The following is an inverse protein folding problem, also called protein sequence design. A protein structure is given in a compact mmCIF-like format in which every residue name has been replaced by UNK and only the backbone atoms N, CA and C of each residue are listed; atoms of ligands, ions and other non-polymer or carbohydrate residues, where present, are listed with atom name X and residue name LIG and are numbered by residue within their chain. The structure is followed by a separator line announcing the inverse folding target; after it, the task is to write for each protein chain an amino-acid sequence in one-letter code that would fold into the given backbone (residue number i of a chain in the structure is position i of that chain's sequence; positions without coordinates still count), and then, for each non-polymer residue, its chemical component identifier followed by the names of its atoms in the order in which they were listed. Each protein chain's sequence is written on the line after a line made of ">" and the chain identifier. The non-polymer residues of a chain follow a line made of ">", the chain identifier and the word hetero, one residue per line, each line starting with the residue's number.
data_IF_376421785097
#
_entry.id   IF_376421785097
#
_cell.length_a   1.000
_cell.length_b   1.000
_cell.length_c   1.000
_cell.angle_alpha   90.00
_cell.angle_beta   90.00
_cell.angle_gamma   90.00
#
_symmetry.space_group_name_H-M   'P 1'
#
loop_
_entity.id
_entity.type
_entity.pdbx_description
1 polymer ?
#
# COMPACT_ATOMS: atom_id res chain seq x y z
N UNK A 1 -15.78 6.73 -2.90
CA UNK A 1 -14.39 5.78 -1.80
C UNK A 1 -14.20 6.23 -0.54
N UNK A 2 -14.21 5.06 -0.26
CA UNK A 2 -13.96 5.85 1.50
C UNK A 2 -12.12 5.22 2.04
N UNK A 3 -11.56 6.62 2.19
CA UNK A 3 -9.78 6.32 2.72
C UNK A 3 -9.50 6.44 3.65
N UNK A 4 -8.80 5.37 4.40
CA UNK A 4 -8.77 4.84 5.31
C UNK A 4 -7.25 5.71 6.09
N UNK A 5 -6.99 5.96 7.03
CA UNK A 5 -5.70 6.67 7.61
C UNK A 5 -4.82 5.15 8.18
N UNK A 6 -3.08 5.51 7.87
CA UNK A 6 -2.42 4.78 8.63
C UNK A 6 -2.29 4.70 10.09
N UNK A 7 -2.50 3.69 10.82
CA UNK A 7 -3.02 3.52 12.28
C UNK A 7 -4.06 3.21 12.09
N UNK A 8 -5.41 2.84 11.31
CA UNK A 8 -6.61 1.96 10.87
C UNK A 8 -6.56 1.23 11.24
N UNK A 9 -6.74 0.21 11.53
CA UNK A 9 -7.40 -1.31 11.44
C UNK A 9 -7.39 -1.88 9.80
N UNK A 10 -8.62 -1.21 9.13
CA UNK A 10 -9.18 -1.13 8.03
C UNK A 10 -7.85 -0.70 6.93
N UNK A 11 -6.76 0.26 7.24
CA UNK A 11 -5.77 0.83 6.71
C UNK A 11 -5.04 -0.77 6.00
N UNK A 12 -4.42 -1.17 6.96
CA UNK A 12 -3.98 -2.27 7.12
C UNK A 12 -4.56 -3.61 6.32
N UNK A 13 -5.58 -3.86 6.41
CA UNK A 13 -6.71 -4.96 5.78
C UNK A 13 -6.45 -4.45 3.90
N UNK A 14 -7.01 -3.31 4.06
CA UNK A 14 -6.82 -3.15 2.49
C UNK A 14 -5.82 -3.10 1.86
N UNK A 15 -4.44 -2.63 2.51
CA UNK A 15 -3.24 -2.82 1.78
C UNK A 15 -2.72 -4.49 1.72
N UNK A 16 -3.37 -5.23 2.80
CA UNK A 16 -2.56 -6.84 2.64
C UNK A 16 -4.06 -7.20 1.67
N UNK A 17 -5.08 -6.90 1.33
CA UNK A 17 -5.36 -7.63 0.54
C UNK A 17 -5.91 -6.77 -1.08
N UNK A 18 -5.06 -5.62 -1.00
CA UNK A 18 -4.22 -5.03 -2.54
C UNK A 18 -2.76 -6.26 -2.96
N UNK A 19 -2.35 -6.01 -2.23
CA UNK A 19 -0.67 -6.47 -2.23
C UNK A 19 -1.11 -8.49 -2.27
N UNK A 20 -2.55 -8.78 -2.13
CA UNK A 20 -2.55 -10.08 -2.52
C UNK A 20 -3.12 -10.23 -4.26
N UNK A 21 -3.67 -9.48 -3.94
CA UNK A 21 -4.69 -9.58 -5.82
C UNK A 21 -3.88 -9.13 -6.78
N UNK A 22 -2.79 -8.07 -6.30
CA UNK A 22 -1.79 -8.07 -7.12
C UNK A 22 -0.73 -9.31 -7.38
N UNK A 23 -0.43 -9.76 -6.25
CA UNK A 23 0.61 -11.08 -6.39
C UNK A 23 -0.24 -11.78 -7.15
N UNK A 24 -1.55 -11.83 -7.10
CA UNK A 24 -2.36 -13.60 -8.01
C UNK A 24 -2.39 -12.76 -9.37
N UNK A 25 -2.70 -11.44 -10.01
CA UNK A 25 -2.84 -10.81 -11.01
C UNK A 25 -1.50 -10.90 -11.63
N UNK A 26 -0.47 -10.66 -11.37
CA UNK A 26 1.08 -10.89 -12.00
C UNK A 26 1.33 -12.13 -11.75
N UNK A 27 1.44 -13.20 -10.90
CA UNK A 27 1.85 -14.28 -11.18
C UNK A 27 1.33 -15.45 -11.47
N UNK A 28 -0.14 -15.25 -11.81
CA UNK A 28 -1.19 -16.49 -11.86
C UNK A 28 -1.30 -17.09 -10.59
N UNK A 29 -1.12 -17.21 -9.95
CA UNK A 29 -0.81 -18.30 -8.30
C UNK A 29 -1.10 -17.58 -7.10
N UNK A 30 -1.65 -18.18 -6.27
CA UNK A 30 -2.58 -18.18 -5.11
C UNK A 30 -1.25 -17.03 -4.39
N UNK A 31 -1.63 -15.89 -3.44
CA UNK A 31 -0.76 -15.32 -2.53
C UNK A 31 -0.14 -16.09 -1.38
N UNK A 32 1.04 -15.44 -0.85
CA UNK A 32 1.63 -16.41 0.11
C UNK A 32 0.62 -16.31 1.75
N UNK A 33 0.92 -17.56 2.19
CA UNK A 33 0.02 -17.51 3.46
C UNK A 33 0.85 -16.17 4.37
N UNK A 34 0.07 -16.01 5.53
CA UNK A 34 0.30 -14.33 6.13
C UNK A 34 -0.19 -13.34 5.62
N UNK A 35 0.16 -12.04 6.52
CA UNK A 35 -0.16 -10.84 6.41
C UNK A 35 1.59 -9.82 6.82
N UNK A 36 1.04 -8.99 5.53
CA UNK A 36 1.98 -7.64 6.01
C UNK A 36 1.72 -6.72 7.25
N UNK A 37 2.12 -6.60 7.96
CA UNK A 37 2.28 -5.58 8.94
C UNK A 37 2.91 -4.18 8.26
N UNK A 38 1.84 -3.50 8.61
CA UNK A 38 2.21 -1.82 8.17
C UNK A 38 2.25 -0.83 9.27
N UNK A 39 3.61 -0.61 10.47
CA UNK A 39 3.74 1.09 10.58
C UNK A 39 4.08 2.18 10.48
N UNK A 40 3.60 3.26 10.44
CA UNK A 40 4.02 4.61 10.23
C UNK A 40 4.49 4.95 11.57
N UNK A 41 6.05 5.46 10.88
CA UNK A 41 7.35 5.22 12.07
C UNK A 41 7.11 6.66 12.62
N UNK A 42 6.39 8.10 11.49
CA UNK A 42 6.03 9.45 11.91
C UNK A 42 4.69 9.54 11.80
N UNK A 43 4.06 10.80 12.04
CA UNK A 43 2.80 10.74 11.45
C UNK A 43 2.45 11.34 9.99
N UNK A 44 1.49 10.08 9.59
CA UNK A 44 1.41 10.57 7.92
C UNK A 44 0.89 11.75 7.70
N UNK A 45 1.40 12.39 6.76
CA UNK A 45 1.17 13.76 6.13
C UNK A 45 -0.18 12.73 4.68
N UNK A 46 -1.58 13.93 5.01
CA UNK A 46 -2.43 13.69 4.25
C UNK A 46 -2.26 14.25 2.80
N UNK A 47 -2.46 14.35 2.14
CA UNK A 47 -2.31 14.85 0.46
C UNK A 47 -4.14 14.29 -0.16
N UNK A 48 -4.26 15.65 -0.59
CA UNK A 48 -5.42 15.68 -0.98
C UNK A 48 -5.77 16.26 -2.39
N UNK A 49 -5.61 15.50 -3.50
CA UNK A 49 -5.55 16.22 -5.42
C UNK A 49 -6.70 15.62 -5.59
N UNK A 50 -6.91 16.33 -6.52
CA UNK A 50 -7.81 16.19 -7.26
C UNK A 50 -7.37 15.92 -9.50
N UNK A 51 -7.61 14.90 -9.53
CA UNK A 51 -7.58 13.89 -10.84
C UNK A 51 -8.39 14.04 -11.83
N UNK A 52 -8.35 14.08 -13.30
CA UNK A 52 -9.24 13.39 -13.86
C UNK A 52 -11.00 13.30 -13.52
N UNK A 53 -10.86 14.48 -12.73
CA UNK A 53 -12.60 14.88 -11.95
C UNK A 53 -12.78 14.15 -10.51
N UNK A 54 -12.39 13.28 -9.85
CA UNK A 54 -11.91 12.39 -9.35
C UNK A 54 -11.38 13.33 -7.97
N UNK A 55 -12.03 13.18 -6.52
CA UNK A 55 -10.65 13.59 -5.35
C UNK A 55 -10.17 12.34 -4.91
N UNK A 56 -8.97 12.49 -4.49
CA UNK A 56 -7.77 11.05 -4.09
C UNK A 56 -7.54 11.64 -2.87
N UNK A 57 -7.58 10.92 -1.86
CA UNK A 57 -6.46 11.11 -0.69
C UNK A 57 -5.90 9.97 -0.31
N UNK A 58 -4.38 10.31 -0.30
CA UNK A 58 -3.17 9.74 0.20
C UNK A 58 -2.34 9.86 1.55
N UNK A 59 -1.45 9.47 1.40
CA UNK A 59 -0.67 9.83 2.56
C UNK A 59 0.36 9.67 2.58
N UNK A 60 1.63 10.45 2.78
CA UNK A 60 3.00 9.59 3.06
C UNK A 60 3.66 9.31 4.32
N UNK A 61 4.24 8.86 4.57
CA UNK A 61 5.32 8.61 6.05
C UNK A 61 6.37 7.46 5.72
N UNK A 62 7.47 7.72 6.34
CA UNK A 62 7.98 6.36 6.75
C UNK A 62 7.58 5.22 7.15
N UNK A 63 7.96 4.12 6.73
CA UNK A 63 6.75 3.10 6.99
C UNK A 63 7.72 1.95 7.55
N UNK A 64 7.53 1.38 8.14
CA UNK A 64 8.38 -0.38 8.87
C UNK A 64 7.09 -1.44 8.21
N UNK A 65 7.23 -1.80 7.67
CA UNK A 65 6.46 -3.20 6.76
C UNK A 65 7.18 -4.19 7.16
N UNK A 66 6.42 -5.81 8.02
CA UNK A 66 7.23 -6.60 7.97
C UNK A 66 5.78 -7.84 7.75
N UNK A 67 6.78 -9.01 7.13
CA UNK A 67 5.73 -9.90 6.53
C UNK A 67 6.40 -10.73 5.60
N UNK A 68 5.55 -11.82 4.83
CA UNK A 68 6.08 -12.48 3.96
C UNK A 68 6.92 -11.95 2.93
N UNK A 69 8.20 -12.36 2.66
CA UNK A 69 9.40 -11.64 1.85
C UNK A 69 8.94 -11.47 0.24
N UNK A 70 8.15 -12.12 -0.72
CA UNK A 70 7.44 -11.84 -1.96
C UNK A 70 6.43 -11.01 -1.92
N UNK A 71 5.68 -10.31 -0.58
CA UNK A 71 4.64 -9.42 -0.64
C UNK A 71 5.17 -7.99 -0.48
N UNK A 72 6.46 -8.25 0.42
CA UNK A 72 7.59 -7.38 0.54
C UNK A 72 8.04 -6.21 -0.64
N UNK A 73 8.60 -7.64 -1.45
CA UNK A 73 8.88 -7.12 -2.69
C UNK A 73 7.63 -6.84 -3.76
N UNK A 74 6.81 -7.25 -4.11
CA UNK A 74 5.63 -6.91 -4.54
C UNK A 74 5.51 -4.93 -4.16
N UNK A 75 5.27 -4.89 -2.89
CA UNK A 75 5.82 -3.50 -2.70
C UNK A 75 6.12 -2.43 -3.01
N UNK A 76 7.57 -2.87 -3.13
CA UNK A 76 8.68 -2.48 -3.47
C UNK A 76 8.27 -1.89 -5.10
N UNK A 77 7.83 -2.56 -6.17
CA UNK A 77 7.83 -3.46 -7.37
C UNK A 77 6.86 -2.68 -7.55
N UNK A 78 5.76 -2.99 -6.92
CA UNK A 78 4.09 -2.58 -8.07
C UNK A 78 3.25 -1.23 -7.27
N UNK A 79 4.21 -0.79 -6.15
CA UNK A 79 3.89 0.51 -4.86
C UNK A 79 2.35 -0.52 -4.14
N UNK A 80 2.80 0.22 -2.45
CA UNK A 80 1.61 0.28 -1.96
C UNK A 80 0.13 0.93 -2.00
N UNK A 81 -0.76 0.35 -2.09
CA UNK A 81 -2.04 0.50 -2.44
C UNK A 81 -2.85 0.61 -3.21
N UNK A 82 -3.50 1.15 -3.68
CA UNK A 82 -4.10 1.58 -5.22
C UNK A 82 -3.93 2.78 -6.01
N UNK A 83 -4.44 2.39 -7.06
CA UNK A 83 -4.00 3.63 -8.30
C UNK A 83 -2.44 3.72 -8.17
N UNK A 84 -2.23 2.83 -8.32
CA UNK A 84 -0.21 2.99 -8.87
C UNK A 84 -0.26 3.64 -10.12
N UNK A 85 -0.63 3.14 -11.36
CA UNK A 85 -0.39 3.62 -12.82
C UNK A 85 -1.21 4.81 -12.87
N UNK A 86 -1.37 5.98 -11.57
CA UNK A 86 -1.52 6.95 -11.54
C UNK A 86 -0.47 7.75 -11.00
N UNK A 87 0.29 7.17 -10.09
CA UNK A 87 1.43 7.66 -9.60
C UNK A 87 1.56 7.72 -8.08
N UNK A 88 0.67 6.60 -7.61
CA UNK A 88 0.76 6.64 -6.23
C UNK A 88 1.23 5.40 -5.93
N UNK A 89 1.69 5.72 -4.72
CA UNK A 89 1.65 4.23 -3.46
C UNK A 89 3.21 4.12 -3.88
N UNK A 90 4.41 4.62 -4.76
CA UNK A 90 5.54 4.20 -5.02
C UNK A 90 6.45 4.61 -3.96
N UNK A 91 7.88 4.12 -3.24
CA UNK A 91 8.56 4.55 -2.50
C UNK A 91 9.39 3.43 -2.40
N UNK A 92 10.61 3.70 -1.55
CA UNK A 92 12.05 3.44 -1.55
C UNK A 92 12.37 2.82 -0.03
N UNK A 93 13.36 2.30 -0.43
CA UNK A 93 13.56 1.28 0.56
C UNK A 93 15.09 2.17 1.55
N UNK A 94 14.55 2.78 2.40
CA UNK A 94 15.51 3.27 3.57
C UNK A 94 16.07 2.26 4.26
N UNK A 95 17.62 2.56 4.59
CA UNK A 95 18.63 2.25 5.26
C UNK A 95 18.54 2.68 6.85
#
# INVERSE_FOLDING_TARGET
>A
TCYFQPGESEFTRLINENLRNKYEALYDKNAPEGSVDIKSLRQPRLHVMRYKGIVIKGYSAPFELKGPKPLLQLALEAGLGSKNSMGFGCGELVR
#
